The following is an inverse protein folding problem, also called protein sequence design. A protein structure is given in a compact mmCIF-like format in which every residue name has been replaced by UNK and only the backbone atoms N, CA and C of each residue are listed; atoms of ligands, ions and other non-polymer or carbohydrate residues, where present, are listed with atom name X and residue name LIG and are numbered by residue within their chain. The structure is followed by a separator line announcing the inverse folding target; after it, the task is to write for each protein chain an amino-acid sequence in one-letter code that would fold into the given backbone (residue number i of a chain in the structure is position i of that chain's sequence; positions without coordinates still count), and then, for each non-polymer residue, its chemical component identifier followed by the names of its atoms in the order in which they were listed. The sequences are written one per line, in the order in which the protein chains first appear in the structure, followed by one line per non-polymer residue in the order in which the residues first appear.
data_IF_075876724756
#
_entry.id   IF_075876724756
#
_cell.length_a   1.000
_cell.length_b   1.000
_cell.length_c   1.000
_cell.angle_alpha   90.00
_cell.angle_beta   90.00
_cell.angle_gamma   90.00
#
_symmetry.space_group_name_H-M   'P 1'
#
loop_
_entity.id
_entity.type
_entity.pdbx_description
1 polymer ?
#
# COMPACT_ATOMS: atom_id res chain seq x y z
N UNK A 1 -0.90 -14.73 -8.46
CA UNK A 1 0.22 -14.83 -8.38
C UNK A 1 0.77 -13.79 -7.58
N UNK A 2 2.11 -13.96 -6.64
CA UNK A 2 2.30 -12.56 -5.67
C UNK A 2 3.70 -12.19 -6.79
N UNK A 3 3.77 -11.05 -6.40
CA UNK A 3 5.02 -10.31 -7.08
C UNK A 3 5.76 -9.76 -5.51
N UNK A 4 7.31 -9.12 -6.11
CA UNK A 4 7.55 -8.81 -4.54
C UNK A 4 8.90 -8.30 -5.09
N UNK A 5 9.33 -7.34 -4.46
CA UNK A 5 10.88 -6.79 -4.65
C UNK A 5 11.70 -8.00 -3.05
N UNK A 6 12.99 -7.81 -3.07
CA UNK A 6 13.68 -8.73 -2.17
C UNK A 6 13.80 -8.04 -0.92
N UNK A 7 13.78 -6.79 -0.38
CA UNK A 7 13.56 -6.20 0.37
C UNK A 7 11.92 -5.82 0.92
N UNK A 8 11.29 -6.81 0.74
CA UNK A 8 9.96 -6.87 0.99
C UNK A 8 9.78 -8.92 1.10
N UNK A 9 10.44 -9.57 0.97
CA UNK A 9 10.33 -10.67 0.90
C UNK A 9 9.70 -11.88 2.15
N UNK A 10 10.02 -11.27 3.51
CA UNK A 10 9.46 -11.32 4.72
C UNK A 10 7.90 -11.52 4.71
N UNK A 11 7.85 -10.09 4.19
CA UNK A 11 6.11 -9.98 4.30
C UNK A 11 5.15 -10.64 3.12
N UNK A 12 5.88 -10.57 1.78
CA UNK A 12 5.64 -11.37 0.83
C UNK A 12 5.52 -12.65 1.16
N UNK A 13 6.55 -13.56 1.81
CA UNK A 13 5.81 -14.45 2.37
C UNK A 13 5.09 -14.96 2.96
N UNK A 14 4.82 -13.98 4.56
CA UNK A 14 3.66 -14.33 5.06
C UNK A 14 2.34 -14.16 4.25
N UNK A 15 1.91 -12.82 3.28
CA UNK A 15 0.68 -12.60 2.99
C UNK A 15 0.50 -13.95 1.58
N UNK A 16 1.79 -14.57 0.89
CA UNK A 16 1.75 -15.30 0.24
C UNK A 16 1.07 -16.54 0.48
N UNK A 17 1.33 -17.27 1.80
CA UNK A 17 1.41 -18.21 2.51
C UNK A 17 -0.47 -18.03 2.76
N UNK A 18 -1.25 -17.28 3.44
CA UNK A 18 -2.11 -16.08 3.65
C UNK A 18 -3.28 -16.37 2.26
N UNK A 19 -2.95 -15.97 1.29
CA UNK A 19 -3.86 -16.55 0.20
C UNK A 19 -3.21 -17.44 -0.69
N UNK A 20 -2.23 -18.56 -0.39
CA UNK A 20 -2.46 -19.77 -0.99
C UNK A 20 -1.95 -19.22 -2.36
N UNK A 21 -0.99 -19.17 -2.39
CA UNK A 21 -0.03 -18.34 -4.18
C UNK A 21 1.01 -18.21 -4.31
N UNK A 22 1.54 -18.77 -5.20
CA UNK A 22 3.44 -18.63 -5.07
C UNK A 22 3.32 -17.12 -5.25
N UNK A 23 4.64 -17.04 -4.27
CA UNK A 23 5.41 -15.61 -4.36
C UNK A 23 6.63 -15.64 -5.50
N UNK A 24 6.88 -14.68 -5.71
CA UNK A 24 8.19 -14.59 -6.94
C UNK A 24 8.97 -13.42 -6.40
N UNK A 25 10.06 -13.04 -6.44
CA UNK A 25 10.61 -11.90 -6.58
C UNK A 25 10.89 -11.28 -7.65
N UNK A 26 10.73 -9.89 -8.06
CA UNK A 26 11.12 -9.23 -9.02
C UNK A 26 13.00 -8.90 -9.04
N UNK A 27 14.14 -9.24 -9.64
CA UNK A 27 15.06 -9.07 -9.42
C UNK A 27 15.21 -7.50 -9.91
N UNK A 28 16.14 -6.76 -8.86
CA UNK A 28 16.29 -5.97 -9.30
C UNK A 28 18.02 -5.24 -9.24
N UNK A 29 18.22 -5.19 -10.39
CA UNK A 29 19.68 -4.44 -10.54
C UNK A 29 20.07 -3.08 -10.68
N UNK A 30 20.78 -2.48 -10.23
CA UNK A 30 20.94 -0.82 -10.24
C UNK A 30 22.42 -0.46 -11.33
N UNK A 31 22.34 0.10 -11.71
CA UNK A 31 23.47 0.62 -12.41
C UNK A 31 24.02 1.60 -11.67
N UNK A 32 25.61 1.65 -12.17
CA UNK A 32 26.45 3.05 -11.57
C UNK A 32 25.94 4.18 -11.15
N UNK A 33 25.04 4.82 -12.16
CA UNK A 33 24.40 5.87 -12.28
C UNK A 33 23.08 6.02 -11.42
N UNK A 34 22.63 4.78 -10.98
CA UNK A 34 21.33 4.86 -10.19
C UNK A 34 19.97 3.89 -11.45
N UNK A 35 19.83 4.07 -12.38
CA UNK A 35 19.16 3.65 -13.03
C UNK A 35 18.86 2.07 -12.43
N UNK A 36 17.74 1.70 -12.80
CA UNK A 36 16.82 0.09 -12.69
C UNK A 36 16.93 -0.51 -13.83
N UNK A 37 17.20 -1.81 -13.52
CA UNK A 37 17.15 -3.01 -14.47
C UNK A 37 16.14 -3.98 -13.91
N UNK A 38 15.23 -4.04 -13.89
CA UNK A 38 13.60 -4.81 -13.02
C UNK A 38 13.73 -6.33 -14.20
N UNK A 39 14.06 -7.46 -13.58
CA UNK A 39 13.61 -8.70 -14.32
C UNK A 39 12.25 -9.70 -13.44
N UNK A 40 11.31 -9.20 -14.34
CA UNK A 40 10.16 -10.37 -13.81
C UNK A 40 9.87 -11.60 -13.86
N UNK A 41 9.69 -12.39 -13.49
CA UNK A 41 8.99 -13.91 -13.82
C UNK A 41 8.82 -13.97 -15.21
N UNK A 42 8.85 -15.05 -15.77
CA UNK A 42 7.76 -14.80 -17.50
C UNK A 42 7.68 -16.61 -17.86
N UNK A 43 6.64 -16.99 -17.69
CA UNK A 43 5.07 -15.71 -18.04
C UNK A 43 4.96 -15.59 -17.11
N UNK A 44 3.76 -14.60 -16.91
CA UNK A 44 3.32 -13.90 -15.58
C UNK A 44 2.03 -14.52 -15.74
N UNK A 45 0.63 -14.87 -14.70
CA UNK A 45 -0.61 -15.44 -14.90
C UNK A 45 -1.58 -14.32 -15.01
N UNK A 46 -2.97 -14.51 -15.54
CA UNK A 46 -3.46 -13.51 -16.14
C UNK A 46 -3.73 -12.69 -14.76
N UNK A 47 -3.78 -12.83 -13.39
CA UNK A 47 -4.23 -12.67 -12.09
C UNK A 47 -2.41 -12.30 -11.32
N UNK A 48 -2.64 -10.88 -11.06
CA UNK A 48 -1.33 -10.62 -10.71
C UNK A 48 -1.86 -9.76 -9.38
N UNK A 49 -0.91 -9.96 -7.96
CA UNK A 49 -0.78 -8.97 -6.75
C UNK A 49 0.65 -8.55 -7.15
N UNK A 50 0.97 -7.34 -6.99
CA UNK A 50 2.38 -6.88 -6.78
C UNK A 50 2.52 -6.15 -5.10
N UNK A 51 3.29 -6.73 -4.26
CA UNK A 51 3.56 -6.16 -3.26
C UNK A 51 4.48 -4.96 -2.94
N UNK A 52 4.19 -4.10 -2.93
CA UNK A 52 5.18 -2.96 -2.55
C UNK A 52 4.86 -1.81 -2.03
N UNK A 53 4.95 -1.80 -0.74
CA UNK A 53 5.32 -0.65 0.24
C UNK A 53 6.09 0.55 0.00
N UNK A 54 5.58 1.84 -0.17
CA UNK A 54 6.24 3.37 -0.91
C UNK A 54 6.85 4.05 0.44
N UNK A 55 7.43 3.41 1.75
CA UNK A 55 7.85 4.07 2.54
C UNK A 55 9.41 4.47 1.56
N UNK A 56 10.03 5.51 1.95
CA UNK A 56 11.06 5.82 0.98
C UNK A 56 11.15 5.80 -0.63
N UNK A 57 9.21 7.26 -1.16
CA UNK A 57 9.05 5.80 -1.80
C UNK A 57 9.34 6.39 -3.26
N UNK A 58 10.70 7.51 -3.72
CA UNK A 58 10.73 8.01 -4.82
C UNK A 58 11.02 6.66 -6.16
N UNK A 59 11.82 6.01 -5.41
CA UNK A 59 12.45 4.92 -5.97
C UNK A 59 12.02 4.17 -6.58
N UNK A 60 10.58 3.58 -5.38
CA UNK A 60 9.64 2.91 -5.19
C UNK A 60 8.65 2.77 -6.11
N UNK A 61 8.36 4.36 -6.39
CA UNK A 61 7.31 4.45 -7.81
C UNK A 61 7.95 4.03 -8.89
N UNK A 62 9.57 4.65 -9.56
CA UNK A 62 9.82 4.38 -10.27
C UNK A 62 9.81 2.30 -10.82
N UNK A 63 10.42 1.69 -9.51
CA UNK A 63 9.86 0.42 -9.69
C UNK A 63 8.37 -0.35 -10.19
N UNK A 64 7.54 0.58 -9.50
CA UNK A 64 6.38 0.18 -10.25
C UNK A 64 6.22 0.87 -11.84
N UNK A 65 6.42 2.13 -11.62
CA UNK A 65 6.59 2.56 -13.42
C UNK A 65 6.94 1.76 -14.33
N UNK A 66 7.89 0.74 -13.86
CA UNK A 66 8.67 0.28 -14.89
C UNK A 66 7.84 -1.28 -14.91
N UNK A 67 7.55 -1.90 -13.76
CA UNK A 67 7.43 -3.63 -13.34
C UNK A 67 5.79 -3.78 -13.60
N UNK A 68 4.95 -2.54 -13.82
CA UNK A 68 3.68 -2.49 -13.56
C UNK A 68 3.38 -2.92 -15.71
N UNK A 69 3.92 -1.96 -16.23
CA UNK A 69 3.74 -2.23 -17.78
C UNK A 69 4.51 -3.71 -18.18
N UNK A 70 5.74 -4.00 -17.70
CA UNK A 70 6.39 -5.26 -18.01
C UNK A 70 5.22 -6.09 -17.60
N UNK A 71 4.73 -6.06 -16.44
CA UNK A 71 3.76 -7.49 -15.80
C UNK A 71 2.60 -7.70 -16.91
N UNK A 72 2.35 -6.55 -17.45
CA UNK A 72 1.46 -6.22 -18.79
C UNK A 72 1.63 -6.81 -19.90
N UNK A 73 2.97 -7.06 -20.65
CA UNK A 73 3.68 -7.90 -21.74
C UNK A 73 3.93 -8.86 -20.90
N UNK A 74 3.76 -9.56 -19.99
CA UNK A 74 4.25 -10.80 -19.70
C UNK A 74 3.39 -11.62 -19.32
N UNK A 75 1.74 -11.23 -19.89
CA UNK A 75 0.34 -11.56 -19.68
C UNK A 75 -0.27 -11.60 -18.40
N UNK A 76 -0.04 -10.83 -17.49
CA UNK A 76 -0.95 -10.14 -16.57
C UNK A 76 -2.04 -9.13 -17.23
N UNK A 77 -2.98 -9.61 -16.55
CA UNK A 77 -4.61 -8.85 -17.20
C UNK A 77 -5.32 -8.15 -16.36
N UNK A 78 -4.82 -8.63 -15.16
CA UNK A 78 -5.77 -8.46 -13.70
C UNK A 78 -4.33 -7.91 -12.92
N UNK A 79 -4.21 -6.93 -12.63
CA UNK A 79 -2.38 -6.33 -11.89
C UNK A 79 -2.78 -5.64 -10.70
N UNK A 80 -3.01 -6.04 -9.29
CA UNK A 80 -3.65 -5.50 -8.26
C UNK A 80 -2.33 -4.88 -7.40
N UNK A 81 -1.76 -3.53 -7.51
CA UNK A 81 -1.04 -3.17 -6.37
C UNK A 81 -1.29 -3.57 -5.02
N UNK A 82 -0.55 -4.07 -4.03
CA UNK A 82 -0.52 -4.06 -2.74
C UNK A 82 0.44 -3.31 -2.05
N UNK A 83 0.25 -2.46 -1.53
CA UNK A 83 0.51 -0.82 -1.20
C UNK A 83 0.43 -0.99 0.77
N UNK A 84 1.12 -1.68 1.43
CA UNK A 84 0.84 -1.59 2.83
C UNK A 84 1.37 -0.10 3.39
N UNK A 85 1.84 0.29 3.03
CA UNK A 85 2.17 2.29 3.15
C UNK A 85 2.68 2.70 1.43
N UNK A 86 1.20 3.84 1.46
CA UNK A 86 0.51 4.49 -0.01
C UNK A 86 1.45 5.67 0.67
N UNK A 87 2.59 5.85 -0.15
CA UNK A 87 2.98 7.34 -0.16
C UNK A 87 2.30 8.73 -1.04
N UNK A 88 2.59 10.09 -0.66
CA UNK A 88 2.39 11.25 -1.47
C UNK A 88 0.77 10.88 -1.28
N UNK A 89 0.13 10.10 0.40
CA UNK A 89 -1.53 10.63 0.40
C UNK A 89 -1.73 12.03 1.32
N UNK A 90 -0.35 12.71 1.22
CA UNK A 90 -0.02 13.50 2.62
C UNK A 90 -1.24 15.05 2.34
N UNK A 91 -0.51 15.18 0.68
CA UNK A 91 -0.44 16.71 0.27
C UNK A 91 -1.96 16.69 -1.16
N UNK A 92 -2.81 16.42 -0.08
CA UNK A 92 -4.34 16.48 -0.99
C UNK A 92 -4.71 17.41 -1.30
N UNK A 93 -4.27 18.87 -1.08
CA UNK A 93 -4.56 20.16 -1.49
C UNK A 93 -3.67 21.36 -1.54
N UNK A 94 -3.12 22.06 -2.53
CA UNK A 94 -1.93 22.67 -2.52
C UNK A 94 -2.54 24.03 -1.14
N UNK A 95 -1.29 24.02 -0.49
CA UNK A 95 -1.52 25.07 1.00
C UNK A 95 -1.12 26.74 0.44
N UNK A 96 -0.18 27.12 -0.32
CA UNK A 96 0.44 28.12 -1.39
C UNK A 96 0.10 27.77 -2.56
N UNK A 97 -0.37 28.98 -3.70
CA UNK A 97 -0.06 29.09 -4.91
C UNK A 97 1.18 28.72 -5.51
N UNK A 98 0.94 27.87 -6.91
CA UNK A 98 1.95 27.30 -7.54
C UNK A 98 2.37 25.68 -6.88
N UNK A 99 1.88 25.41 -5.43
CA UNK A 99 2.32 23.97 -4.97
C UNK A 99 1.54 22.69 -5.81
N UNK A 100 2.20 21.55 -6.69
CA UNK A 100 1.31 20.59 -6.86
C UNK A 100 0.44 19.75 -5.45
N UNK A 101 -0.34 19.11 -6.25
CA UNK A 101 -1.44 18.56 -5.41
C UNK A 101 -0.50 17.24 -5.72
N UNK A 102 0.42 16.39 -4.73
CA UNK A 102 0.97 15.06 -5.38
C UNK A 102 0.13 13.69 -5.13
N UNK A 103 -0.95 14.18 -4.13
CA UNK A 103 -2.12 13.02 -4.21
C UNK A 103 -2.86 12.64 -5.44
N UNK A 104 -3.49 14.06 -6.12
CA UNK A 104 -3.94 13.57 -7.46
C UNK A 104 -3.14 13.12 -8.41
N UNK A 105 -1.98 13.48 -8.37
CA UNK A 105 -0.92 13.33 -9.39
C UNK A 105 -0.48 11.49 -9.54
N UNK A 106 -0.14 11.38 -7.98
CA UNK A 106 0.05 9.47 -7.81
C UNK A 106 -0.49 9.14 -7.86
N UNK A 107 -2.19 9.50 -7.47
CA UNK A 107 -3.22 8.55 -7.45
C UNK A 107 -3.58 8.16 -9.30
N UNK A 108 -4.04 9.07 -9.93
CA UNK A 108 -3.70 9.01 -11.85
C UNK A 108 -2.57 8.01 -11.78
N UNK A 109 -1.66 8.46 -11.36
CA UNK A 109 -0.41 7.14 -11.92
C UNK A 109 -0.54 6.00 -11.64
N UNK A 110 -0.99 5.81 -10.53
CA UNK A 110 -1.33 4.40 -9.93
C UNK A 110 -2.71 4.05 -10.67
N UNK A 111 -3.56 4.38 -10.90
CA UNK A 111 -4.90 3.90 -11.41
C UNK A 111 -4.14 3.54 -12.96
N UNK A 112 -3.58 4.04 -13.57
CA UNK A 112 -3.02 4.12 -14.90
C UNK A 112 -2.26 2.75 -15.10
N UNK A 113 -1.65 2.67 -13.90
CA UNK A 113 -0.77 1.14 -14.16
C UNK A 113 -1.24 -0.04 -13.45
N UNK A 114 -2.10 0.13 -12.74
CA UNK A 114 -3.29 -0.85 -11.65
C UNK A 114 -4.39 -0.95 -11.63
N UNK A 115 -5.16 -1.83 -11.80
CA UNK A 115 -6.78 -2.50 -11.54
C UNK A 115 -7.15 -2.18 -10.80
N UNK A 116 -6.14 -2.24 -9.64
CA UNK A 116 -6.96 -2.07 -8.27
C UNK A 116 -5.35 -2.01 -6.94
N UNK A 117 -5.84 -1.06 -5.84
CA UNK A 117 -4.85 -0.44 -5.00
C UNK A 117 -5.28 -1.03 -3.72
N UNK A 118 -4.73 -1.88 -2.71
CA UNK A 118 -5.08 -2.29 -1.25
C UNK A 118 -3.44 -1.89 -0.88
N UNK A 119 -4.38 -0.59 0.14
CA UNK A 119 -3.21 0.11 1.77
C UNK A 119 -3.76 -0.22 2.82
N UNK A 120 -3.09 0.13 3.88
CA UNK A 120 -3.30 0.02 5.32
C UNK A 120 -3.47 1.36 5.90
N UNK A 121 -4.17 1.78 6.26
CA UNK A 121 -4.86 3.30 6.98
C UNK A 121 -4.05 4.20 6.17
N UNK A 122 -4.27 4.35 4.89
CA UNK A 122 -4.33 5.64 4.09
C UNK A 122 -4.53 6.68 4.74
N UNK A 123 -3.61 7.75 4.32
CA UNK A 123 -4.12 9.30 5.27
C UNK A 123 -4.66 9.98 4.19
N UNK A 124 -6.54 9.97 4.47
CA UNK A 124 -7.27 10.18 3.87
C UNK A 124 -8.01 11.36 4.41
N UNK A 125 -7.65 12.50 4.65
CA UNK A 125 -7.79 14.13 5.44
C UNK A 125 -9.45 14.57 4.39
N UNK A 126 -8.80 14.92 3.41
CA UNK A 126 -10.40 15.44 2.65
C UNK A 126 -10.67 14.63 1.63
N UNK A 127 -10.65 13.75 1.20
CA UNK A 127 -11.16 12.56 0.30
C UNK A 127 -11.79 11.35 1.35
N UNK A 128 -13.10 10.70 1.36
CA UNK A 128 -13.89 9.95 1.74
C UNK A 128 -13.08 8.97 1.71
N UNK A 129 -12.80 8.54 0.38
CA UNK A 129 -12.36 7.09 -0.01
C UNK A 129 -11.17 7.25 -0.75
N UNK A 130 -10.48 5.78 -1.05
CA UNK A 130 -9.17 5.66 -1.58
C UNK A 130 -9.72 5.60 -3.15
N UNK A 131 -11.20 5.30 -3.40
CA UNK A 131 -11.25 5.49 -5.01
C UNK A 131 -11.34 6.48 -5.43
N UNK A 132 -11.53 7.67 -4.82
CA UNK A 132 -11.53 9.19 -5.29
C UNK A 132 -9.97 9.83 -5.78
N UNK A 133 -9.23 9.17 -5.50
CA UNK A 133 -8.00 9.25 -6.17
C UNK A 133 -7.24 8.69 -6.61
N UNK A 134 -7.91 7.77 -6.93
CA UNK A 134 -7.78 6.51 -8.53
C UNK A 134 -8.79 6.23 -9.06
N UNK A 135 -8.72 7.16 -10.09
CA UNK A 135 -10.06 7.15 -11.57
C UNK A 135 -10.10 6.29 -12.14
N UNK A 136 -11.34 5.54 -12.05
CA UNK A 136 -11.74 4.51 -12.83
C UNK A 136 -11.24 3.08 -12.19
N UNK A 137 -10.55 3.60 -11.00
CA UNK A 137 -10.05 2.07 -10.35
C UNK A 137 -10.65 1.72 -9.01
N UNK A 138 -10.40 0.43 -8.95
CA UNK A 138 -10.67 0.25 -7.27
C UNK A 138 -9.54 0.43 -6.72
N UNK A 139 -9.68 1.12 -4.99
CA UNK A 139 -8.94 1.53 -4.23
C UNK A 139 -9.48 0.16 -3.06
N UNK A 140 -8.93 -0.02 -1.96
CA UNK A 140 -9.47 -0.66 -0.94
C UNK A 140 -8.44 -0.26 0.09
N UNK A 141 -8.73 0.23 1.19
CA UNK A 141 -8.17 0.94 2.91
C UNK A 141 -8.64 -0.55 3.41
N UNK A 142 -7.45 -1.15 4.41
CA UNK A 142 -7.95 -2.09 5.29
C UNK A 142 -7.09 -1.22 6.26
N UNK A 143 -7.63 -1.55 7.86
CA UNK A 143 -7.36 -1.08 9.14
C UNK A 143 -6.44 -2.07 9.54
N UNK A 144 -5.20 -1.55 10.26
CA UNK A 144 -4.66 -2.24 11.52
C UNK A 144 -5.09 -2.01 12.54
N UNK A 145 -5.86 -1.27 12.54
CA UNK A 145 -6.69 -0.94 14.35
C UNK A 145 -7.28 -2.22 14.86
N UNK A 146 -7.81 -3.52 14.59
CA UNK A 146 -8.34 -4.41 15.08
C UNK A 146 -6.96 -5.04 15.44
N UNK A 147 -6.28 -5.19 14.86
CA UNK A 147 -4.98 -6.02 15.34
C UNK A 147 -4.09 -5.77 16.33
N UNK A 148 -3.65 -4.25 16.77
CA UNK A 148 -3.16 -3.34 17.06
C UNK A 148 -3.88 -3.64 18.69
N UNK A 149 -5.13 -3.22 18.77
CA UNK A 149 -6.03 -3.03 19.81
C UNK A 149 -5.94 -4.84 20.58
N UNK A 150 -6.00 -5.84 19.76
CA UNK A 150 -5.46 -7.20 20.18
C UNK A 150 -4.22 -7.66 20.54
N UNK A 151 -3.09 -7.07 20.17
CA UNK A 151 -1.97 -6.90 20.43
C UNK A 151 -1.91 -6.92 21.80
N UNK A 152 -2.62 -5.29 21.92
CA UNK A 152 -2.14 -4.16 23.02
C UNK A 152 -3.25 -5.24 24.26
N UNK A 153 -4.34 -5.65 24.10
CA UNK A 153 -5.19 -6.30 25.50
C UNK A 153 -4.19 -7.51 25.94
N UNK A 154 -3.62 -8.42 24.66
CA UNK A 154 -2.79 -9.19 25.39
C UNK A 154 -1.24 -8.87 26.01
N UNK A 155 -0.67 -7.93 25.36
CA UNK A 155 0.98 -7.46 25.88
C UNK A 155 0.14 -6.39 27.78
N UNK A 156 -0.78 -5.65 27.45
CA UNK A 156 -1.22 -4.60 28.83
C UNK A 156 -2.70 -4.85 29.15
N UNK A 157 -3.20 -5.71 30.10
CA UNK A 157 -4.41 -6.03 30.24
C UNK A 157 -5.18 -4.07 31.12
N UNK A 158 -6.10 -4.22 30.41
CA UNK A 158 -6.51 -2.92 31.30
C UNK A 158 -6.02 -1.39 30.88
N UNK A 159 -5.62 -1.61 29.71
CA UNK A 159 -4.99 -0.65 28.93
C UNK A 159 -6.04 0.67 28.59
N UNK A 160 -5.87 1.68 28.73
CA UNK A 160 -6.59 2.66 28.20
C UNK A 160 -6.03 3.07 26.66
N UNK A 161 -6.45 3.35 25.86
CA UNK A 161 -6.04 3.52 24.14
C UNK A 161 -6.56 5.50 24.08
N UNK A 162 -6.00 5.72 23.77
CA UNK A 162 -5.57 7.70 23.74
C UNK A 162 -5.21 7.75 22.51
N UNK A 163 -6.12 8.86 21.53
CA UNK A 163 -5.66 9.19 20.45
C UNK A 163 -4.86 10.58 20.68
N UNK A 164 -3.87 11.08 19.96
CA UNK A 164 -3.20 12.12 19.72
C UNK A 164 -4.20 13.40 19.62
N UNK A 165 -4.81 13.13 18.81
CA UNK A 165 -5.61 14.53 18.12
C UNK A 165 -7.35 13.72 17.70
N UNK A 166 -8.10 13.93 17.39
CA UNK A 166 -9.97 14.24 16.72
C UNK A 166 -9.28 13.20 15.42
N UNK A 167 -8.80 13.31 14.48
CA UNK A 167 -8.44 12.53 13.43
C UNK A 167 -8.55 11.07 13.65
N UNK A 168 -7.26 10.88 15.28
CA UNK A 168 -7.19 9.31 15.50
C UNK A 168 -8.40 8.56 16.46
N UNK A 169 -9.52 8.91 16.54
CA UNK A 169 -10.94 8.86 16.95
C UNK A 169 -11.01 7.17 16.38
N UNK A 170 -10.81 7.74 15.25
CA UNK A 170 -11.56 6.37 14.54
C UNK A 170 -11.21 5.06 14.67
N UNK A 171 -9.47 5.26 14.23
CA UNK A 171 -8.58 4.36 14.79
C UNK A 171 -8.84 3.51 16.07
N UNK A 172 -8.63 4.37 17.10
CA UNK A 172 -8.46 4.34 18.41
C UNK A 172 -9.83 3.48 19.05
N UNK A 173 -10.88 4.48 18.58
CA UNK A 173 -11.93 3.03 18.71
C UNK A 173 -12.05 2.25 18.31
N UNK A 174 -11.72 1.54 17.22
CA UNK A 174 -12.16 0.27 16.26
C UNK A 174 -11.01 -0.47 17.32
N UNK A 175 -9.79 -0.01 17.54
CA UNK A 175 -8.74 -0.63 18.10
C UNK A 175 -9.52 -1.44 19.90
N UNK A 176 -9.74 -0.36 20.39
CA UNK A 176 -10.73 -0.34 21.57
C UNK A 176 -11.67 -1.57 21.73
N UNK A 177 -12.44 -1.36 20.07
CA UNK A 177 -13.43 -2.69 20.39
C UNK A 177 -12.76 -3.62 20.21
N UNK A 178 -12.42 -4.24 19.31
CA UNK A 178 -11.46 -4.96 18.87
C UNK A 178 -10.53 -5.86 19.82
N UNK A 179 -9.91 -5.01 20.92
CA UNK A 179 -8.87 -5.56 22.17
C UNK A 179 -10.08 -5.56 23.59
N UNK A 180 -11.17 -4.63 23.22
CA UNK A 180 -11.73 -5.52 24.57
C UNK A 180 -11.32 -4.37 25.75
N UNK A 181 -10.83 -3.05 24.79
CA UNK A 181 -10.12 -2.23 26.36
C UNK A 181 -11.12 -0.53 26.13
N UNK A 182 -10.67 0.21 26.94
CA UNK A 182 -11.24 1.26 27.05
C UNK A 182 -10.22 2.46 26.10
N UNK A 183 -11.25 3.28 25.62
CA UNK A 183 -10.59 4.75 24.81
C UNK A 183 -11.46 5.98 25.39
N UNK A 184 -10.26 6.42 25.29
CA UNK A 184 -10.41 8.09 25.35
C UNK A 184 -9.52 9.13 24.91
#
# INVERSE_FOLDING_TARGET
MLLHFDDEAAQAGALARELGVPARCIACHRFPDGELRLTLPAPLPPRVALLRGLHDPNEKIVQLLIAAPAARELGARDLVLVAPYLAYMRQDIAFAPGEAVSQRHLGAALASWFDAVVTVDPHLHRVATLDEVLPGRRGVAVSAADAIGRFVAACVPGALLLGPDEESAQWVARAAAAGAVAAG
#
